data_IF_145763699868
#
_entry.id   IF_145763699868
#
_cell.length_a   1.000
_cell.length_b   1.000
_cell.length_c   1.000
_cell.angle_alpha   90.00
_cell.angle_beta   90.00
_cell.angle_gamma   90.00
#
_symmetry.space_group_name_H-M   'P 1'
#
loop_
_entity.id
_entity.type
_entity.pdbx_description
1 polymer ?
#
# COMPACT_ATOMS: atom_id res chain seq x y z
N UNK A 1 -51.02 0.46 -0.63
CA UNK A 1 -50.15 -0.24 -1.60
C UNK A 1 -48.72 0.66 -1.21
N UNK A 2 -47.74 -0.45 -0.49
CA UNK A 2 -46.45 0.26 -0.59
C UNK A 2 -45.47 -0.25 -1.68
N UNK A 3 -45.34 0.68 -2.44
CA UNK A 3 -44.82 0.55 -3.62
C UNK A 3 -43.56 1.31 -2.85
N UNK A 4 -42.63 0.46 -1.89
CA UNK A 4 -41.45 0.77 -1.66
C UNK A 4 -40.38 -0.33 -2.66
N UNK A 5 -40.24 0.73 -4.03
CA UNK A 5 -39.31 0.84 -4.88
C UNK A 5 -37.92 -0.18 -4.41
N UNK A 6 -38.07 -0.81 -3.96
CA UNK A 6 -36.06 -1.54 -3.58
C UNK A 6 -35.26 -1.47 -4.76
N UNK A 7 -34.20 -0.96 -3.84
CA UNK A 7 -32.87 -0.76 -4.43
C UNK A 7 -32.91 -1.61 -5.72
N UNK A 8 -32.60 -2.84 -5.22
CA UNK A 8 -32.75 -4.35 -5.96
C UNK A 8 -33.49 -3.83 -7.20
N UNK A 9 -34.89 -3.65 -7.29
CA UNK A 9 -35.76 -3.71 -8.48
C UNK A 9 -35.46 -2.70 -9.25
N UNK A 10 -35.42 -1.38 -8.77
CA UNK A 10 -34.71 -0.14 -9.46
C UNK A 10 -33.34 -0.77 -10.07
N UNK A 11 -32.29 -0.96 -9.92
CA UNK A 11 -30.91 -1.58 -10.56
C UNK A 11 -31.38 -2.47 -11.88
N UNK A 12 -32.68 -3.52 -11.63
CA UNK A 12 -32.39 -4.70 -12.09
C UNK A 12 -33.35 -4.18 -13.99
N UNK A 13 -34.31 -2.90 -13.39
CA UNK A 13 -34.77 -1.87 -14.44
C UNK A 13 -34.52 -1.36 -15.18
N UNK A 14 -33.12 -1.01 -14.37
CA UNK A 14 -32.38 -0.33 -15.05
C UNK A 14 -31.66 -0.58 -16.50
N UNK A 15 -31.13 0.95 -17.23
CA UNK A 15 -30.53 0.39 -18.57
C UNK A 15 -28.94 -0.41 -18.11
N UNK A 16 -29.70 -1.44 -19.38
CA UNK A 16 -28.04 -2.21 -19.25
C UNK A 16 -26.50 -1.92 -19.09
N UNK A 17 -26.10 -0.72 -19.31
CA UNK A 17 -25.07 -0.07 -19.47
C UNK A 17 -25.31 0.30 -17.69
N UNK A 18 -25.98 0.89 -17.23
CA UNK A 18 -26.33 1.40 -15.76
C UNK A 18 -25.88 0.41 -15.10
N UNK A 19 -26.64 -0.70 -15.00
CA UNK A 19 -26.03 -2.49 -14.51
C UNK A 19 -24.77 -2.63 -14.15
N UNK A 20 -23.93 -2.47 -15.99
CA UNK A 20 -22.43 -2.61 -15.96
C UNK A 20 -21.95 -1.82 -15.00
N UNK A 21 -22.45 -0.67 -14.85
CA UNK A 21 -21.37 1.10 -13.91
C UNK A 21 -21.44 0.31 -12.94
N UNK A 22 -22.89 0.13 -12.40
CA UNK A 22 -23.40 -0.77 -11.15
C UNK A 22 -22.48 -1.82 -10.61
N UNK A 23 -22.76 -2.69 -11.28
CA UNK A 23 -21.79 -3.98 -11.13
C UNK A 23 -20.08 -4.24 -10.72
N UNK A 24 -19.47 -2.98 -11.63
CA UNK A 24 -18.35 -2.79 -12.23
C UNK A 24 -17.63 -1.83 -10.45
N UNK A 25 -18.38 -1.29 -10.45
CA UNK A 25 -18.65 -0.05 -8.93
C UNK A 25 -18.26 -1.44 -7.68
N UNK A 26 -19.11 -2.10 -8.06
CA UNK A 26 -19.44 -3.16 -6.32
C UNK A 26 -18.13 -3.79 -6.31
N UNK A 27 -17.82 -4.05 -7.71
CA UNK A 27 -16.48 -5.35 -7.67
C UNK A 27 -15.46 -4.17 -7.06
N UNK A 28 -15.06 -3.21 -7.73
CA UNK A 28 -14.34 -1.95 -7.13
C UNK A 28 -13.98 -1.98 -5.81
N UNK A 29 -15.21 -1.19 -5.20
CA UNK A 29 -16.11 -1.63 -3.62
C UNK A 29 -14.70 -2.62 -3.26
N UNK A 30 -15.90 -3.52 -3.61
CA UNK A 30 -15.33 -4.93 -2.81
C UNK A 30 -13.77 -5.40 -2.26
N UNK A 31 -13.19 -5.16 -3.92
CA UNK A 31 -11.72 -5.45 -4.20
C UNK A 31 -11.16 -4.53 -3.16
N UNK A 32 -11.49 -3.08 -3.17
CA UNK A 32 -10.83 -2.19 -2.37
C UNK A 32 -10.88 -2.62 -1.01
N UNK A 33 -11.84 -2.94 -0.52
CA UNK A 33 -11.96 -3.63 1.14
C UNK A 33 -10.83 -4.33 1.68
N UNK A 34 -10.98 -5.43 0.66
CA UNK A 34 -9.51 -6.81 0.59
C UNK A 34 -8.49 -5.84 0.52
N UNK A 35 -8.00 -5.09 -0.11
CA UNK A 35 -6.94 -4.42 -0.07
C UNK A 35 -6.31 -3.58 1.37
N UNK A 36 -7.43 -3.23 1.76
CA UNK A 36 -7.68 -2.04 2.87
C UNK A 36 -7.27 -3.26 4.39
N UNK A 37 -8.08 -4.42 4.52
CA UNK A 37 -7.80 -4.85 5.29
C UNK A 37 -6.52 -5.70 5.08
N UNK A 38 -6.25 -6.03 3.98
CA UNK A 38 -5.10 -6.67 4.19
C UNK A 38 -3.57 -6.13 4.54
N UNK A 39 -3.79 -4.66 3.83
CA UNK A 39 -2.85 -3.68 4.41
C UNK A 39 -2.07 -3.16 5.39
N UNK A 40 -3.63 -3.09 6.17
CA UNK A 40 -3.88 -2.67 7.91
C UNK A 40 -3.08 -3.65 8.60
N UNK A 41 -3.33 -5.32 7.79
CA UNK A 41 -2.45 -6.11 8.78
C UNK A 41 -1.07 -6.52 8.46
N UNK A 42 -0.65 -5.86 7.23
CA UNK A 42 0.78 -6.29 6.83
C UNK A 42 1.49 -5.00 7.17
N UNK A 43 0.76 -3.62 7.45
CA UNK A 43 1.72 -2.39 7.94
C UNK A 43 1.72 -2.80 9.09
N UNK A 44 0.92 -3.69 9.92
CA UNK A 44 1.21 -3.52 11.86
C UNK A 44 2.18 -4.40 11.72
N UNK A 45 1.97 -5.59 11.00
CA UNK A 45 3.32 -6.33 11.43
C UNK A 45 4.40 -5.73 10.79
N UNK A 46 4.63 -5.35 10.01
CA UNK A 46 5.62 -4.69 9.75
C UNK A 46 6.62 -3.60 10.54
N UNK A 47 5.43 -2.79 11.00
CA UNK A 47 5.99 -1.71 11.64
C UNK A 47 6.79 -2.42 13.22
N UNK A 48 5.51 -3.33 14.16
CA UNK A 48 6.02 -4.30 15.13
C UNK A 48 7.38 -5.21 14.87
N UNK A 49 7.61 -5.59 13.68
CA UNK A 49 8.99 -6.38 13.78
C UNK A 49 10.35 -4.97 13.21
N UNK A 50 10.10 -4.17 12.69
CA UNK A 50 10.88 -3.44 13.07
C UNK A 50 11.16 -2.67 14.54
N UNK A 51 10.41 -2.49 14.91
CA UNK A 51 10.39 -1.83 16.61
C UNK A 51 11.05 -2.92 17.21
N UNK A 52 10.48 -4.43 17.16
CA UNK A 52 11.63 -5.27 17.70
C UNK A 52 12.52 -5.53 17.33
N UNK A 53 13.16 -5.52 16.23
CA UNK A 53 14.66 -5.82 16.02
C UNK A 53 15.25 -4.62 16.08
N UNK A 54 14.91 -3.40 15.77
CA UNK A 54 15.31 -2.17 16.60
C UNK A 54 15.98 -2.17 17.93
N UNK A 55 15.30 -2.55 19.29
CA UNK A 55 15.21 -3.06 20.38
C UNK A 55 16.16 -3.99 20.01
N UNK A 56 16.14 -4.86 19.63
CA UNK A 56 17.16 -5.68 19.72
C UNK A 56 18.74 -5.65 19.46
N UNK A 57 18.63 -4.97 18.58
CA UNK A 57 19.58 -4.22 17.84
C UNK A 57 20.57 -3.31 19.18
N UNK A 58 19.65 -2.24 19.40
CA UNK A 58 20.42 -1.54 20.56
C UNK A 58 20.54 -2.09 21.93
N UNK A 59 20.22 -3.60 21.89
CA UNK A 59 20.59 -3.90 23.05
C UNK A 59 22.08 -4.50 23.40
N UNK A 60 23.05 -3.73 22.54
CA UNK A 60 24.70 -4.39 22.03
C UNK A 60 24.71 -5.63 22.03
N UNK A 61 23.79 -6.36 21.52
CA UNK A 61 24.05 -7.81 20.78
C UNK A 61 25.31 -7.56 19.77
N UNK A 62 25.95 -9.13 19.58
CA UNK A 62 26.94 -9.18 18.74
C UNK A 62 26.47 -8.86 17.70
N UNK A 63 26.90 -8.07 16.24
CA UNK A 63 26.46 -7.62 15.12
C UNK A 63 26.50 -9.17 14.22
N UNK A 64 27.26 -10.27 14.52
CA UNK A 64 27.57 -11.63 13.69
C UNK A 64 26.54 -12.55 14.18
N UNK A 65 25.78 -12.39 15.20
CA UNK A 65 24.86 -13.46 16.17
C UNK A 65 23.74 -12.72 15.62
N UNK A 66 23.46 -11.13 15.56
CA UNK A 66 22.24 -10.54 14.76
C UNK A 66 22.29 -10.93 13.40
N UNK A 67 22.86 -11.10 12.89
CA UNK A 67 23.03 -11.16 11.50
C UNK A 67 22.89 -12.54 10.92
N UNK A 68 23.25 -14.03 11.58
CA UNK A 68 23.07 -15.07 11.56
C UNK A 68 21.92 -15.60 11.79
N UNK A 69 21.03 -14.62 12.98
CA UNK A 69 19.25 -14.96 13.18
C UNK A 69 18.72 -14.21 11.94
N UNK A 70 18.82 -13.09 11.59
CA UNK A 70 18.42 -12.15 10.21
C UNK A 70 18.52 -12.95 9.22
N UNK A 71 19.34 -13.95 8.93
CA UNK A 71 19.32 -14.65 7.40
C UNK A 71 19.19 -15.75 7.85
N UNK A 72 19.11 -16.61 8.83
CA UNK A 72 18.16 -18.03 8.57
C UNK A 72 17.09 -18.04 9.28
N UNK A 73 16.31 -17.08 10.04
CA UNK A 73 14.58 -16.94 9.89
C UNK A 73 14.12 -16.83 8.48
N UNK A 74 12.47 -17.93 8.46
CA UNK A 74 11.89 -17.63 7.77
C UNK A 74 11.19 -16.55 6.83
N UNK A 75 11.03 -15.98 8.18
CA UNK A 75 10.18 -14.75 7.96
C UNK A 75 10.82 -13.62 8.68
N UNK A 76 11.65 -12.93 7.99
CA UNK A 76 12.16 -11.65 7.92
C UNK A 76 11.54 -10.13 8.10
N UNK A 77 11.87 -9.03 8.72
CA UNK A 77 10.83 -8.02 8.65
C UNK A 77 11.97 -7.44 7.61
N UNK A 78 11.60 -6.30 6.83
CA UNK A 78 12.46 -4.78 5.96
C UNK A 78 13.67 -4.34 7.22
N UNK A 79 13.68 -4.05 7.93
CA UNK A 79 14.72 -3.39 8.87
C UNK A 79 15.73 -4.89 8.72
N UNK A 80 15.52 -5.54 9.45
CA UNK A 80 16.13 -6.77 9.10
C UNK A 80 16.85 -7.93 7.72
N UNK A 81 16.08 -7.53 6.81
CA UNK A 81 16.61 -7.45 5.54
C UNK A 81 17.76 -6.62 5.40
N UNK A 82 17.14 -5.31 5.20
CA UNK A 82 18.46 -3.63 5.23
C UNK A 82 19.59 -4.30 5.73
N UNK A 83 19.43 -4.71 7.46
CA UNK A 83 20.43 -4.91 8.17
C UNK A 83 21.66 -6.04 7.43
N UNK A 84 21.14 -7.07 7.20
CA UNK A 84 21.49 -8.38 6.61
C UNK A 84 22.06 -8.10 5.71
N UNK A 85 21.53 -7.11 4.40
CA UNK A 85 21.72 -6.41 3.34
C UNK A 85 23.31 -5.76 3.14
N UNK A 86 23.43 -5.04 4.61
CA UNK A 86 24.42 -3.97 4.87
C UNK A 86 25.70 -4.74 5.29
N UNK A 87 25.36 -5.46 6.18
CA UNK A 87 26.14 -6.77 6.90
C UNK A 87 26.69 -7.69 5.91
N UNK A 88 26.10 -8.39 5.14
CA UNK A 88 26.76 -8.97 3.89
C UNK A 88 27.60 -8.66 2.96
N UNK A 89 26.83 -7.15 2.85
CA UNK A 89 28.68 -6.60 1.39
C UNK A 89 29.60 -6.14 2.08
N UNK A 90 29.43 -5.89 3.83
CA UNK A 90 30.03 -5.54 4.18
C UNK A 90 31.08 -6.26 4.39
N UNK A 91 30.91 -7.71 5.04
CA UNK A 91 31.84 -8.81 5.15
C UNK A 91 32.16 -9.08 3.67
N UNK A 92 31.67 -9.48 3.09
CA UNK A 92 32.62 -9.62 1.77
C UNK A 92 33.73 -8.74 1.46
N UNK A 93 33.25 -7.58 1.48
CA UNK A 93 34.30 -6.40 0.77
C UNK A 93 35.31 -6.63 2.12
N UNK A 94 35.18 -6.81 3.01
CA UNK A 94 36.19 -7.04 4.71
C UNK A 94 36.93 -8.34 3.82
N UNK A 95 36.94 -9.28 3.73
CA UNK A 95 37.74 -10.41 3.00
C UNK A 95 38.27 -10.41 1.78
N UNK A 96 37.62 -9.41 0.74
CA UNK A 96 38.78 -9.03 -0.37
C UNK A 96 39.80 -8.24 0.20
N UNK A 97 39.94 -7.83 1.37
CA UNK A 97 40.66 -6.60 1.90
C UNK A 97 40.58 -5.52 1.23
N UNK A 98 39.51 -4.90 0.41
CA UNK A 98 39.19 -3.44 0.43
C UNK A 98 39.83 -2.46 1.51
N UNK A 99 39.74 -1.50 0.74
CA UNK A 99 39.92 -0.59 1.86
C UNK A 99 38.69 0.06 2.76
N UNK A 100 38.54 0.54 3.84
CA UNK A 100 37.75 0.94 5.09
C UNK A 100 36.78 1.84 3.87
N UNK A 101 37.18 2.60 3.36
CA UNK A 101 36.15 3.58 2.61
C UNK A 101 35.04 2.86 1.61
N UNK A 102 35.74 2.01 1.15
CA UNK A 102 34.96 1.21 -0.26
C UNK A 102 33.84 0.11 0.65
N UNK A 103 34.29 -0.32 1.58
CA UNK A 103 33.85 -1.59 2.36
C UNK A 103 32.11 -0.66 3.24
N UNK A 104 32.91 0.39 3.63
CA UNK A 104 31.62 1.09 3.82
C UNK A 104 30.78 1.64 3.34
N UNK A 105 30.98 2.29 1.86
CA UNK A 105 30.61 2.69 0.56
C UNK A 105 29.68 1.38 0.01
N UNK A 106 30.36 0.39 0.30
CA UNK A 106 29.33 -1.18 -0.47
C UNK A 106 28.59 -1.25 0.30
N UNK A 107 28.50 -1.43 2.14
CA UNK A 107 27.65 -1.77 2.44
C UNK A 107 26.10 -0.53 2.25
N UNK A 108 26.68 0.46 2.25
CA UNK A 108 25.68 1.79 2.07
C UNK A 108 24.88 1.85 1.21
N UNK A 109 25.38 1.23 -0.39
CA UNK A 109 24.85 1.08 -1.66
C UNK A 109 23.77 -0.13 -1.37
N UNK A 110 24.47 -1.35 -0.65
CA UNK A 110 23.64 -2.23 -0.48
C UNK A 110 22.42 -1.90 0.50
N UNK A 111 22.67 -1.13 1.46
CA UNK A 111 21.19 -0.86 2.57
C UNK A 111 20.50 -0.06 1.47
N UNK A 112 20.51 1.32 0.28
CA UNK A 112 19.83 1.81 -0.18
C UNK A 112 19.20 0.87 -1.11
N UNK A 113 19.66 -0.04 -1.57
CA UNK A 113 19.19 -0.92 -2.99
C UNK A 113 17.91 -2.11 -2.22
N UNK A 114 18.93 -2.25 -0.95
CA UNK A 114 17.29 -3.18 0.11
C UNK A 114 15.97 -2.26 0.55
N UNK A 115 16.58 -0.93 0.50
CA UNK A 115 15.45 0.18 1.35
C UNK A 115 14.46 -0.22 0.23
N UNK A 116 15.06 0.26 -1.21
CA UNK A 116 13.91 0.79 -2.13
C UNK A 116 13.07 -0.48 -2.69
N UNK A 117 13.95 -1.56 -2.18
CA UNK A 117 13.55 -3.07 -2.74
C UNK A 117 11.98 -3.36 -1.21
N UNK A 118 12.01 -3.40 -0.72
CA UNK A 118 11.41 -3.08 0.64
C UNK A 118 10.18 -1.99 0.59
N UNK A 119 10.41 -0.90 -0.04
CA UNK A 119 9.84 0.09 -0.20
C UNK A 119 8.56 -0.07 -1.23
N UNK A 120 8.97 -1.04 -2.62
CA UNK A 120 8.39 -0.73 -3.92
C UNK A 120 7.54 -2.36 -3.32
N UNK A 121 7.73 -3.27 -2.84
CA UNK A 121 7.27 -4.19 -2.00
C UNK A 121 5.84 -4.32 -0.87
N UNK A 122 6.32 -3.05 0.38
CA UNK A 122 5.16 -2.13 0.85
C UNK A 122 4.31 -1.31 0.25
N UNK A 123 4.62 -0.49 -0.84
CA UNK A 123 3.44 0.30 -1.90
C UNK A 123 2.51 -0.33 -2.84
N UNK A 124 3.13 -1.86 -3.00
CA UNK A 124 1.95 -2.22 -3.70
C UNK A 124 0.78 -2.66 -3.96
N UNK A 125 0.19 -2.34 -5.03
CA UNK A 125 -1.61 -2.25 -4.49
C UNK A 125 -1.60 -1.25 -4.01
N UNK A 126 -0.88 -0.12 -3.37
CA UNK A 126 -1.75 1.14 -2.74
C UNK A 126 -2.29 2.02 -4.12
N UNK A 127 -1.61 2.27 -5.70
CA UNK A 127 -2.02 2.43 -6.60
C UNK A 127 -3.48 2.34 -6.86
N UNK A 128 -3.77 0.90 -6.58
CA UNK A 128 -5.16 0.69 -7.15
C UNK A 128 -6.39 1.33 -6.38
N UNK A 129 -6.19 1.68 -4.92
CA UNK A 129 -6.98 2.61 -4.19
C UNK A 129 -7.02 3.62 -4.20
N UNK A 130 -5.77 4.33 -5.09
CA UNK A 130 -6.08 5.79 -5.53
C UNK A 130 -6.81 5.95 -6.68
N UNK A 131 -6.29 5.14 -7.65
CA UNK A 131 -7.46 4.78 -9.05
C UNK A 131 -8.65 5.01 -8.14
N UNK A 132 -9.53 4.04 -7.37
CA UNK A 132 -10.92 3.83 -6.91
C UNK A 132 -11.05 5.26 -6.93
N UNK A 133 -10.35 5.70 -5.53
CA UNK A 133 -10.91 7.03 -5.20
C UNK A 133 -10.74 8.18 -6.64
N UNK A 134 -10.47 8.06 -7.23
CA UNK A 134 -9.93 9.39 -7.98
C UNK A 134 -11.17 9.06 -9.16
N UNK A 135 -11.46 7.88 -9.98
CA UNK A 135 -11.86 7.15 -11.12
C UNK A 135 -13.29 7.10 -10.53
N UNK A 136 -13.80 6.14 -9.40
CA UNK A 136 -14.47 6.14 -9.01
C UNK A 136 -16.47 6.73 -9.03
N UNK A 137 -15.82 8.38 -8.61
CA UNK A 137 -17.12 9.18 -8.71
C UNK A 137 -17.45 9.73 -9.99
N UNK A 138 -16.60 9.52 -10.86
CA UNK A 138 -16.66 9.72 -12.36
C UNK A 138 -17.36 8.49 -13.20
N UNK A 139 -16.63 7.46 -12.85
CA UNK A 139 -17.88 5.96 -12.84
C UNK A 139 -18.98 6.28 -13.10
N UNK A 140 -19.50 6.15 -11.65
CA UNK A 140 -20.95 6.68 -11.01
C UNK A 140 -21.72 7.97 -11.69
N UNK A 141 -20.71 9.00 -11.78
CA UNK A 141 -21.37 10.24 -12.55
C UNK A 141 -21.78 9.96 -14.11
N UNK A 142 -20.94 9.09 -14.43
CA UNK A 142 -21.39 8.57 -16.38
C UNK A 142 -22.39 7.37 -15.97
N UNK A 143 -22.71 6.83 -14.72
CA UNK A 143 -23.72 6.11 -14.87
C UNK A 143 -24.93 6.85 -14.90
N UNK A 144 -24.77 7.66 -14.03
CA UNK A 144 -26.28 9.01 -14.07
C UNK A 144 -26.47 9.39 -15.35
N UNK A 145 -25.58 10.05 -15.86
CA UNK A 145 -25.65 10.69 -17.22
C UNK A 145 -26.21 9.79 -18.29
N UNK A 146 -25.98 8.93 -18.11
CA UNK A 146 -26.26 7.40 -19.31
C UNK A 146 -28.13 7.25 -19.16
N UNK A 147 -27.85 6.94 -17.40
CA UNK A 147 -29.20 6.44 -17.16
C UNK A 147 -30.58 7.56 -17.48
N UNK A 148 -30.10 8.80 -17.01
CA UNK A 148 -31.20 9.70 -17.19
C UNK A 148 -31.62 10.07 -18.73
N UNK A 149 -30.53 10.25 -19.89
CA UNK A 149 -30.03 10.14 -21.33
C UNK A 149 -31.30 8.98 -21.46
N UNK A 150 -30.97 8.29 -21.14
CA UNK A 150 -31.38 6.69 -21.45
C UNK A 150 -33.42 6.55 -21.49
N UNK A 151 -33.39 6.92 -19.97
CA UNK A 151 -35.00 7.70 -19.56
C UNK A 151 -35.38 8.19 -20.19
N UNK A 152 -35.02 9.45 -20.63
CA UNK A 152 -35.41 10.19 -21.37
C UNK A 152 -35.78 10.16 -23.33
N UNK A 153 -35.12 9.25 -23.62
CA UNK A 153 -35.17 8.56 -25.11
C UNK A 153 -36.06 7.81 -25.01
N UNK A 154 -36.27 6.90 -23.89
CA UNK A 154 -37.64 6.36 -23.69
C UNK A 154 -39.25 6.68 -23.94
N UNK A 155 -38.87 8.08 -23.70
CA UNK A 155 -40.03 9.08 -23.80
C UNK A 155 -40.30 8.66 -25.18
N UNK A 156 -40.03 9.13 -26.25
CA UNK A 156 -39.74 10.17 -27.73
C UNK A 156 -40.67 9.16 -28.25
N UNK A 157 -41.29 7.68 -27.73
CA UNK A 157 -42.07 6.81 -28.50
C UNK A 157 -43.23 6.73 -27.94
N UNK A 158 -43.60 7.46 -27.03
CA UNK A 158 -44.80 7.54 -26.09
C UNK A 158 -45.64 8.29 -26.25
N UNK A 159 -47.06 8.08 -26.70
CA UNK A 159 -48.20 8.95 -26.57
C UNK A 159 -48.54 10.24 -25.32
N UNK A 160 -48.34 9.38 -24.52
CA UNK A 160 -48.30 10.16 -22.71
C UNK A 160 -47.20 9.87 -22.14
N UNK A 161 -47.27 11.25 -21.77
CA UNK A 161 -45.92 11.44 -21.19
C UNK A 161 -46.53 11.56 -19.35
N UNK A 162 -45.88 10.65 -18.23
CA UNK A 162 -45.60 10.73 -16.94
C UNK A 162 -44.68 11.06 -16.38
N UNK A 163 -44.51 11.31 -15.32
CA UNK A 163 -43.35 11.45 -14.67
C UNK A 163 -42.97 10.53 -14.23
N UNK A 164 -44.14 9.26 -13.49
CA UNK A 164 -44.45 8.01 -13.01
C UNK A 164 -43.36 6.96 -14.16
N UNK A 165 -43.36 7.62 -15.66
CA UNK A 165 -42.82 6.49 -16.73
C UNK A 165 -41.20 6.66 -16.19
N UNK A 166 -40.51 7.85 -16.09
CA UNK A 166 -39.05 7.82 -16.13
C UNK A 166 -38.65 8.31 -14.78
N UNK A 167 -39.37 8.14 -13.81
CA UNK A 167 -39.01 8.57 -12.13
C UNK A 167 -38.29 7.08 -11.79
N UNK A 168 -38.40 5.65 -12.33
CA UNK A 168 -37.84 4.91 -11.75
C UNK A 168 -36.18 4.43 -12.76
N UNK A 169 -36.13 4.85 -13.91
CA UNK A 169 -35.10 5.02 -14.85
C UNK A 169 -33.52 6.01 -13.97
N UNK A 170 -34.45 7.15 -13.84
CA UNK A 170 -33.77 8.37 -12.97
C UNK A 170 -33.08 8.40 -11.94
N UNK A 171 -33.72 7.25 -11.02
CA UNK A 171 -33.81 6.88 -9.41
C UNK A 171 -32.64 5.87 -9.38
N UNK A 172 -32.63 4.63 -10.12
CA UNK A 172 -32.16 4.27 -10.65
C UNK A 172 -30.50 4.40 -11.59
N UNK A 173 -29.71 5.59 -11.53
CA UNK A 173 -28.80 6.48 -12.24
C UNK A 173 -28.66 7.17 -11.70
N UNK A 174 -29.00 7.67 -10.47
CA UNK A 174 -28.69 8.57 -8.77
C UNK A 174 -27.73 7.16 -8.02
N UNK A 175 -28.72 5.90 -8.15
CA UNK A 175 -27.91 4.70 -7.59
C UNK A 175 -26.38 4.90 -7.94
N UNK A 176 -25.92 4.58 -9.02
CA UNK A 176 -24.71 4.44 -9.23
C UNK A 176 -23.56 5.78 -8.94
N UNK A 177 -24.17 6.41 -9.07
CA UNK A 177 -23.40 8.04 -8.37
C UNK A 177 -23.04 7.84 -6.93
N UNK A 178 -24.35 7.42 -6.28
CA UNK A 178 -24.21 7.07 -4.41
C UNK A 178 -22.80 5.73 -4.52
N UNK A 179 -23.10 5.33 -5.23
CA UNK A 179 -22.03 3.63 -5.27
C UNK A 179 -21.01 4.09 -5.39
N UNK A 180 -20.69 5.11 -6.92
CA UNK A 180 -19.27 5.61 -7.17
C UNK A 180 -18.67 6.31 -5.83
N UNK A 181 -19.47 7.32 -5.10
CA UNK A 181 -18.73 7.68 -4.06
C UNK A 181 -18.79 6.66 -2.96
N UNK A 182 -19.67 5.87 -2.53
CA UNK A 182 -19.12 5.07 -2.09
C UNK A 182 -18.34 3.74 -1.67
N UNK A 183 -17.73 3.70 -2.60
CA UNK A 183 -16.65 2.81 -3.18
C UNK A 183 -15.65 4.07 -3.02
N UNK A 184 -15.03 5.11 -3.38
CA UNK A 184 -13.96 5.83 -3.70
C UNK A 184 -13.70 6.56 -1.98
N UNK A 185 -14.70 6.77 -1.49
CA UNK A 185 -14.43 7.66 -0.10
C UNK A 185 -13.21 6.88 0.94
N UNK A 186 -13.91 5.47 1.32
CA UNK A 186 -12.86 4.54 1.76
C UNK A 186 -11.60 3.94 1.68
N UNK A 187 -11.67 3.87 0.02
CA UNK A 187 -10.33 3.86 -1.13
C UNK A 187 -9.50 5.24 -0.29
N UNK A 188 -10.22 6.37 -1.00
CA UNK A 188 -8.63 7.81 -0.16
C UNK A 188 -8.85 7.57 1.12
N UNK A 189 -9.57 7.51 2.15
CA UNK A 189 -8.95 7.64 3.16
C UNK A 189 -7.79 6.61 4.01
N UNK A 190 -8.22 5.34 3.51
CA UNK A 190 -7.29 4.46 3.21
C UNK A 190 -5.62 4.35 2.72
N UNK A 191 -5.89 4.85 1.31
CA UNK A 191 -4.43 5.78 0.42
C UNK A 191 -3.90 6.46 1.35
N UNK A 192 -4.90 7.80 1.36
CA UNK A 192 -3.84 8.46 2.53
C UNK A 192 -3.37 8.24 3.94
N UNK A 193 -3.49 7.11 4.76
CA UNK A 193 -3.41 6.59 5.90
C UNK A 193 -2.03 5.64 5.40
N UNK A 194 -2.41 4.79 4.50
CA UNK A 194 -0.97 4.09 4.00
C UNK A 194 -0.04 4.56 3.66
N UNK A 195 0.28 5.92 2.65
CA UNK A 195 1.13 6.72 2.43
C UNK A 195 1.52 7.32 3.73
N UNK A 196 0.88 7.62 4.41
CA UNK A 196 1.62 8.21 5.89
C UNK A 196 2.64 7.30 6.28
N UNK A 197 2.01 5.76 6.86
CA UNK A 197 2.35 4.78 7.56
C UNK A 197 3.51 4.27 6.62
N UNK A 198 3.65 4.40 5.05
CA UNK A 198 4.61 3.84 4.50
C UNK A 198 5.61 4.92 4.44
N UNK A 199 5.79 6.30 4.62
CA UNK A 199 6.34 7.26 4.87
C UNK A 199 7.41 7.24 5.91
N UNK A 200 6.93 6.55 7.37
CA UNK A 200 7.44 6.65 8.55
C UNK A 200 8.04 5.61 8.53
N UNK A 201 7.64 4.06 7.87
CA UNK A 201 8.56 2.71 7.66
C UNK A 201 9.81 3.10 6.80
N UNK A 202 9.74 4.11 5.90
CA UNK A 202 10.61 4.24 5.19
C UNK A 202 11.78 5.42 6.24
N UNK A 203 11.26 6.39 6.54
CA UNK A 203 12.09 7.02 7.41
C UNK A 203 12.91 6.55 8.60
N UNK A 204 12.39 5.35 9.17
CA UNK A 204 12.67 4.12 10.10
C UNK A 204 14.01 3.49 9.28
N UNK A 205 13.45 2.88 8.30
CA UNK A 205 14.86 2.29 7.35
C UNK A 205 15.72 2.89 7.19
N UNK A 206 15.60 4.35 6.72
CA UNK A 206 16.90 5.28 6.57
C UNK A 206 17.01 5.67 7.72
N UNK A 207 17.30 6.12 8.31
CA UNK A 207 17.80 6.23 9.75
C UNK A 207 18.31 5.35 10.46
N UNK A 208 17.90 3.73 10.53
CA UNK A 208 18.89 3.07 11.16
C UNK A 208 20.08 2.34 10.03
N UNK A 209 19.98 2.80 8.36
CA UNK A 209 20.71 2.70 7.86
C UNK A 209 21.77 3.81 8.08
N UNK A 210 21.66 5.00 8.28
CA UNK A 210 22.83 5.80 8.48
C UNK A 210 23.76 5.47 9.75
N UNK A 211 22.47 5.22 10.70
CA UNK A 211 23.32 4.86 12.29
C UNK A 211 23.83 3.66 12.52
N UNK A 212 23.79 2.27 11.73
CA UNK A 212 24.19 1.19 11.10
C UNK A 212 25.34 1.64 10.78
N UNK A 213 25.28 2.41 9.84
CA UNK A 213 27.11 2.81 8.82
C UNK A 213 27.62 3.58 10.08
N UNK A 214 27.12 4.19 10.70
CA UNK A 214 28.23 4.93 12.00
C UNK A 214 28.71 4.24 12.58
N UNK A 215 28.14 2.72 13.03
CA UNK A 215 28.74 1.74 13.67
C UNK A 215 29.51 1.05 13.23
N UNK A 216 29.10 0.90 11.96
CA UNK A 216 30.37 -0.29 11.08
C UNK A 216 32.01 0.69 10.84
N UNK A 217 31.86 2.74 10.66
CA UNK A 217 32.90 2.91 10.80
C UNK A 217 33.44 2.93 11.99
N UNK A 218 32.83 3.02 12.91
CA UNK A 218 33.65 2.95 14.41
C UNK A 218 34.14 2.03 14.66
N UNK A 219 33.52 0.32 14.53
CA UNK A 219 34.39 -1.14 14.19
C UNK A 219 35.24 -0.92 13.34
N UNK A 220 35.46 -0.05 12.74
CA UNK A 220 36.57 -0.01 11.72
C UNK A 220 38.03 0.61 12.15
N UNK A 221 37.25 1.65 12.67
CA UNK A 221 37.96 3.24 13.02
C UNK A 221 39.27 2.96 14.36
N UNK A 222 38.34 1.65 14.75
CA UNK A 222 38.81 1.08 16.61
C UNK A 222 40.38 0.44 16.06
N UNK A 223 41.73 1.08 16.93
CA UNK A 223 42.61 0.17 16.44
C UNK A 223 42.37 -1.35 16.96
N UNK A 224 43.34 -1.88 15.64
CA UNK A 224 43.70 -3.19 16.74
C UNK A 224 45.13 -3.39 17.76
N UNK A 225 45.06 -2.26 18.43
CA UNK A 225 45.52 -2.19 19.88
C UNK A 225 45.65 -2.68 21.29
N UNK A 226 45.08 -4.55 20.52
CA UNK A 226 45.64 -4.95 22.40
C UNK A 226 45.84 -6.37 22.14
N UNK A 227 46.65 -6.80 21.00
CA UNK A 227 47.36 -8.00 20.86
C UNK A 227 48.87 -7.79 20.48
N UNK A 228 49.87 -6.44 21.08
CA UNK A 228 50.92 -6.97 20.67
C UNK A 228 51.47 -6.03 22.50
N UNK A 229 51.53 -6.60 23.30
CA UNK A 229 51.94 -6.29 24.88
C UNK A 229 51.49 -7.35 25.53
N UNK A 230 52.18 -9.07 25.80
CA UNK A 230 52.76 -9.56 26.80
C UNK A 230 54.24 -10.54 26.34
#
# INVERSE_FOLDING_TARGET
MNNDLSIIELVLHASTVVQIVIAGLLLMSLFSWGLIFSKLGSISKIKRRNDAFETEFWSGKNLNDLYNQASNQAETGPLERLFASGMREFMKLRDRRLDTGAQLDGARRAMKASLQRELDAIEGNLGFLASVGSVGPYVGLFGTVWGIMHAFVGLSNLTQVTLATVAPGIAAALVATALGRFAAIPAVVAYNRFARDIDRVATQLDSFSDEFSNILQRNVAAPQNAAGSR
#
